data_IF_875887490405
#
_entry.id   IF_875887490405
#
_cell.length_a   1.000
_cell.length_b   1.000
_cell.length_c   1.000
_cell.angle_alpha   90.00
_cell.angle_beta   90.00
_cell.angle_gamma   90.00
#
_symmetry.space_group_name_H-M   'P 1'
#
loop_
_entity.id
_entity.type
_entity.pdbx_description
1 polymer ?
#
# COMPACT_ATOMS: atom_id res chain seq x y z
N UNK A 1 17.09 10.74 -39.66
CA UNK A 1 16.24 10.81 -38.77
C UNK A 1 16.38 11.13 -37.31
N UNK A 2 16.75 12.39 -36.55
CA UNK A 2 17.16 12.48 -35.46
C UNK A 2 15.71 11.74 -34.39
N UNK A 3 15.90 11.37 -33.57
CA UNK A 3 15.00 10.41 -32.49
C UNK A 3 15.49 10.75 -31.67
N UNK A 4 14.60 11.55 -30.49
CA UNK A 4 14.92 11.64 -28.79
C UNK A 4 14.27 10.88 -28.11
N UNK A 5 14.95 10.44 -27.04
CA UNK A 5 14.64 9.38 -26.28
C UNK A 5 14.98 9.52 -25.03
N UNK A 6 14.60 8.66 -23.49
CA UNK A 6 15.17 8.98 -22.87
C UNK A 6 15.49 7.34 -22.41
N UNK A 7 16.44 7.29 -21.28
CA UNK A 7 17.31 6.10 -21.31
C UNK A 7 16.50 5.45 -19.56
N UNK A 8 15.31 4.88 -19.55
CA UNK A 8 15.24 4.37 -18.46
C UNK A 8 15.57 2.96 -17.91
N UNK A 9 16.00 2.24 -17.27
CA UNK A 9 16.51 1.22 -16.89
C UNK A 9 15.11 0.04 -17.22
N UNK A 10 15.53 -0.87 -17.73
CA UNK A 10 14.31 -1.96 -18.14
C UNK A 10 13.21 -1.79 -18.85
N UNK A 11 13.29 0.26 -19.39
CA UNK A 11 12.03 0.42 -20.32
C UNK A 11 13.01 1.44 -21.71
N UNK A 12 13.72 1.37 -21.63
CA UNK A 12 14.60 1.85 -22.93
C UNK A 12 15.87 1.97 -22.59
N UNK A 13 16.68 0.95 -22.95
CA UNK A 13 17.97 1.09 -22.86
C UNK A 13 18.97 0.82 -23.92
N UNK A 14 20.01 2.04 -24.13
CA UNK A 14 21.15 1.76 -25.58
C UNK A 14 22.29 1.29 -25.54
N UNK A 15 22.39 -0.19 -26.31
CA UNK A 15 22.96 -1.22 -26.25
C UNK A 15 24.02 -0.46 -27.06
N UNK A 16 25.37 -0.75 -26.83
CA UNK A 16 26.10 -0.32 -28.57
C UNK A 16 27.10 -1.14 -28.59
N UNK A 17 26.58 -1.92 -30.00
CA UNK A 17 27.44 -3.19 -30.49
C UNK A 17 28.59 -2.62 -30.97
N UNK A 18 29.45 -3.89 -30.80
CA UNK A 18 31.43 -3.88 -31.32
C UNK A 18 31.23 -3.31 -32.60
N UNK A 19 30.08 -3.42 -33.49
CA UNK A 19 29.95 -2.18 -34.85
C UNK A 19 29.63 -1.20 -34.86
N UNK A 20 29.45 -0.21 -33.61
CA UNK A 20 28.73 1.04 -33.90
C UNK A 20 27.86 1.53 -33.98
N UNK A 21 26.90 0.31 -33.63
CA UNK A 21 25.77 0.53 -34.13
C UNK A 21 24.73 0.87 -32.84
N UNK A 22 24.21 1.20 -32.40
CA UNK A 22 23.18 1.79 -31.51
C UNK A 22 22.04 0.56 -30.97
N UNK A 23 22.05 -0.20 -30.23
CA UNK A 23 21.00 -1.17 -30.62
C UNK A 23 20.29 -0.74 -28.85
N UNK A 24 18.97 -0.87 -29.73
CA UNK A 24 17.77 -0.26 -28.48
C UNK A 24 17.08 -1.65 -27.78
N UNK A 25 17.20 -1.62 -26.56
CA UNK A 25 16.61 -2.42 -25.85
C UNK A 25 15.39 -2.07 -24.54
N UNK A 26 15.09 -2.77 -23.67
CA UNK A 26 13.71 -2.29 -23.39
C UNK A 26 12.65 -2.59 -23.45
N UNK A 27 11.16 -2.50 -22.96
CA UNK A 27 10.14 -2.91 -23.40
C UNK A 27 9.64 -1.28 -25.02
N UNK A 28 9.80 -0.61 -24.29
CA UNK A 28 9.56 0.71 -25.32
C UNK A 28 10.69 0.52 -25.95
N UNK A 29 12.28 0.14 -26.31
CA UNK A 29 13.38 0.65 -26.97
C UNK A 29 13.26 -0.82 -28.12
N UNK A 30 12.21 -1.81 -27.41
CA UNK A 30 12.22 -2.75 -29.28
C UNK A 30 11.11 -2.43 -29.40
N UNK A 31 9.94 -1.56 -29.18
CA UNK A 31 8.78 -1.28 -29.79
C UNK A 31 9.40 -0.09 -30.95
N UNK A 32 10.34 0.79 -30.35
CA UNK A 32 10.76 1.97 -31.27
C UNK A 32 11.85 1.26 -32.15
N UNK A 33 12.57 0.25 -32.00
CA UNK A 33 12.99 -0.32 -32.80
C UNK A 33 12.20 -1.16 -34.36
N UNK A 34 11.11 -1.29 -33.80
CA UNK A 34 10.32 -1.87 -34.64
C UNK A 34 9.87 -0.95 -35.99
N UNK A 35 9.29 0.12 -34.90
CA UNK A 35 8.77 0.77 -36.19
C UNK A 35 9.73 2.11 -36.65
N UNK A 36 10.93 2.06 -36.50
CA UNK A 36 12.10 2.25 -36.97
C UNK A 36 12.19 1.66 -38.43
N UNK A 37 12.53 0.38 -38.37
CA UNK A 37 12.85 -0.92 -39.19
C UNK A 37 11.84 -1.02 -40.11
N UNK A 38 10.47 -0.64 -39.69
CA UNK A 38 9.18 -0.48 -40.50
C UNK A 38 9.24 1.07 -41.33
N UNK A 39 9.92 1.83 -40.95
CA UNK A 39 9.51 3.07 -41.58
C UNK A 39 11.19 3.22 -42.75
N UNK A 40 12.14 2.11 -42.61
CA UNK A 40 13.28 1.80 -42.94
C UNK A 40 13.79 3.20 -43.39
N UNK A 41 14.03 3.59 -42.23
CA UNK A 41 15.01 5.17 -42.58
C UNK A 41 16.66 4.89 -41.59
N UNK A 42 17.17 5.88 -41.59
CA UNK A 42 18.83 6.06 -41.15
C UNK A 42 17.41 7.10 -40.13
N UNK A 43 18.74 6.84 -38.69
CA UNK A 43 18.05 6.80 -37.85
C UNK A 43 19.11 7.37 -36.64
N UNK A 44 19.78 9.28 -35.90
CA UNK A 44 20.18 9.03 -34.91
C UNK A 44 19.62 9.02 -33.58
N UNK A 45 19.94 8.37 -32.63
CA UNK A 45 19.63 8.90 -31.08
C UNK A 45 20.25 10.16 -30.81
N UNK A 46 19.23 10.77 -29.86
CA UNK A 46 19.54 12.21 -29.43
C UNK A 46 18.84 12.12 -28.08
N UNK A 47 20.08 12.42 -26.98
CA UNK A 47 19.30 12.13 -25.69
C UNK A 47 19.23 13.65 -25.13
N UNK A 48 18.40 13.91 -24.16
CA UNK A 48 18.12 15.37 -23.40
C UNK A 48 19.30 15.41 -22.75
N UNK A 49 20.07 16.84 -22.59
CA UNK A 49 20.95 16.46 -21.50
C UNK A 49 20.27 17.18 -20.26
N UNK A 50 19.38 17.24 -19.78
CA UNK A 50 18.67 17.93 -18.53
C UNK A 50 18.21 15.88 -17.80
N UNK A 51 17.45 15.49 -19.08
CA UNK A 51 17.29 13.88 -18.53
C UNK A 51 15.47 14.10 -18.09
N UNK A 52 14.84 14.92 -19.03
CA UNK A 52 13.81 15.07 -18.09
C UNK A 52 12.81 14.78 -19.04
N UNK A 53 11.56 15.01 -19.23
CA UNK A 53 10.35 14.49 -19.89
C UNK A 53 10.06 16.07 -20.48
N UNK A 54 9.88 17.13 -19.86
CA UNK A 54 9.68 18.11 -20.48
C UNK A 54 8.79 18.79 -19.46
N UNK A 55 8.86 19.87 -18.79
CA UNK A 55 8.69 20.97 -17.78
C UNK A 55 8.28 22.37 -18.87
N UNK A 56 7.64 22.91 -18.63
CA UNK A 56 7.33 24.70 -18.79
C UNK A 56 7.98 25.46 -18.04
N UNK A 57 9.36 25.84 -18.51
CA UNK A 57 9.67 27.18 -17.49
C UNK A 57 9.06 28.57 -17.53
N UNK A 58 8.85 29.43 -16.79
CA UNK A 58 8.89 30.86 -16.68
C UNK A 58 8.86 31.51 -17.71
N UNK A 59 9.90 31.44 -18.28
CA UNK A 59 10.88 32.14 -19.65
C UNK A 59 9.39 31.34 -20.89
N UNK A 60 9.26 30.47 -20.65
CA UNK A 60 8.07 29.75 -21.64
C UNK A 60 8.58 28.91 -22.58
N UNK A 61 10.38 28.43 -22.31
CA UNK A 61 10.52 27.61 -22.95
C UNK A 61 10.49 26.58 -22.82
N UNK A 62 10.85 25.03 -23.14
CA UNK A 62 10.72 23.89 -22.29
C UNK A 62 11.32 23.03 -22.09
N UNK A 63 11.76 22.60 -20.95
CA UNK A 63 13.12 21.65 -21.00
C UNK A 63 12.71 19.92 -21.61
N UNK A 64 13.60 18.98 -21.46
CA UNK A 64 13.33 17.80 -21.95
C UNK A 64 13.60 17.78 -22.90
N UNK A 65 12.90 16.47 -22.96
CA UNK A 65 12.18 15.62 -24.52
C UNK A 65 11.05 17.18 -25.46
N UNK A 66 10.14 17.37 -24.32
CA UNK A 66 9.51 18.14 -25.00
C UNK A 66 10.32 19.64 -25.43
N UNK A 67 11.02 20.09 -25.26
CA UNK A 67 12.40 21.04 -25.50
C UNK A 67 12.63 20.69 -26.71
N UNK A 68 13.92 19.68 -26.66
CA UNK A 68 13.89 19.63 -27.97
C UNK A 68 13.12 18.94 -29.55
N UNK A 69 11.52 18.68 -28.74
CA UNK A 69 10.72 18.67 -30.10
C UNK A 69 10.48 19.93 -30.29
N UNK A 70 9.99 21.11 -29.75
CA UNK A 70 9.72 22.53 -29.51
C UNK A 70 10.68 23.09 -30.25
N UNK A 71 12.40 22.99 -29.94
CA UNK A 71 13.66 24.25 -30.89
C UNK A 71 13.59 23.02 -32.46
N UNK A 72 12.80 22.58 -32.25
CA UNK A 72 13.00 21.18 -34.27
C UNK A 72 14.70 20.88 -34.21
N UNK A 73 14.63 20.44 -32.96
CA UNK A 73 16.34 19.59 -32.39
C UNK A 73 16.53 18.27 -33.00
N UNK A 74 14.74 17.55 -32.70
CA UNK A 74 15.10 16.20 -33.29
C UNK A 74 13.49 16.09 -34.08
N UNK A 75 13.18 14.86 -35.02
CA UNK A 75 12.47 14.89 -35.97
C UNK A 75 11.25 14.07 -35.05
N UNK A 76 11.59 13.08 -34.10
CA UNK A 76 10.73 12.56 -33.56
C UNK A 76 11.01 12.19 -31.93
N UNK A 77 10.05 11.78 -31.08
CA UNK A 77 10.39 11.81 -29.82
C UNK A 77 9.72 10.50 -29.57
N UNK A 78 10.65 9.61 -28.73
CA UNK A 78 9.69 8.52 -27.76
C UNK A 78 10.31 7.93 -26.60
N UNK A 79 9.86 7.53 -25.43
CA UNK A 79 10.22 7.79 -23.97
C UNK A 79 9.30 8.18 -23.02
N UNK A 80 7.73 6.89 -23.46
CA UNK A 80 6.33 7.47 -22.31
C UNK A 80 6.38 9.06 -22.20
N UNK A 81 6.13 9.63 -22.87
CA UNK A 81 5.87 11.11 -22.60
C UNK A 81 4.15 11.35 -22.40
N UNK A 82 3.66 11.75 -21.56
CA UNK A 82 2.10 11.63 -21.21
C UNK A 82 1.51 13.04 -22.01
N UNK A 83 0.74 13.00 -22.95
CA UNK A 83 0.05 14.26 -23.53
C UNK A 83 -1.20 15.22 -22.42
N UNK A 84 -0.27 16.28 -22.67
CA UNK A 84 -1.58 17.36 -21.69
C UNK A 84 -1.10 18.20 -22.69
N UNK A 85 -2.67 19.00 -22.07
CA UNK A 85 -2.71 20.18 -23.21
C UNK A 85 -1.86 21.21 -23.25
N UNK A 86 -0.93 21.50 -22.15
CA UNK A 86 -0.20 22.35 -22.38
C UNK A 86 1.33 22.04 -23.63
N UNK A 87 1.15 20.18 -23.33
CA UNK A 87 2.51 19.88 -24.64
C UNK A 87 1.67 19.48 -25.68
N UNK A 88 0.47 19.64 -25.77
CA UNK A 88 -0.12 19.68 -27.25
C UNK A 88 -0.26 20.76 -28.20
N UNK A 89 -0.04 22.02 -27.18
CA UNK A 89 -0.12 23.06 -27.96
C UNK A 89 1.73 23.60 -28.47
N UNK A 90 2.21 22.81 -28.34
CA UNK A 90 3.83 22.78 -29.29
C UNK A 90 4.36 21.87 -29.56
N UNK A 91 4.15 20.70 -29.51
CA UNK A 91 3.98 19.09 -30.14
C UNK A 91 2.63 18.39 -30.36
N UNK A 92 2.84 18.05 -31.51
CA UNK A 92 1.90 16.90 -32.07
C UNK A 92 1.64 15.71 -31.42
N UNK A 93 1.02 15.25 -31.14
CA UNK A 93 1.02 13.60 -30.71
C UNK A 93 0.36 12.47 -31.32
N UNK A 94 0.82 11.58 -31.59
CA UNK A 94 0.44 10.43 -32.34
C UNK A 94 -0.55 9.95 -31.58
N UNK A 95 -1.40 8.89 -31.90
CA UNK A 95 -2.42 8.04 -31.14
C UNK A 95 -1.33 7.48 -29.85
N UNK A 96 -2.43 8.10 -28.56
CA UNK A 96 -1.69 6.81 -27.10
C UNK A 96 -1.79 5.43 -27.83
N UNK A 97 0.06 5.26 -27.33
CA UNK A 97 -0.12 3.93 -27.66
C UNK A 97 -0.46 2.59 -26.33
N UNK A 98 -0.49 3.34 -25.09
CA UNK A 98 -0.76 2.48 -23.68
C UNK A 98 -1.78 3.54 -23.04
N UNK A 99 -2.41 3.43 -22.02
CA UNK A 99 -3.17 4.19 -21.44
C UNK A 99 -2.98 3.51 -19.93
N UNK A 100 -2.51 4.36 -18.88
CA UNK A 100 -2.50 4.54 -17.77
C UNK A 100 -3.06 5.34 -16.76
N UNK A 101 -2.97 4.59 -15.04
CA UNK A 101 -2.89 5.60 -14.41
C UNK A 101 -2.37 5.88 -13.16
N UNK A 102 -1.97 7.14 -12.97
CA UNK A 102 -1.12 7.54 -11.53
C UNK A 102 -1.35 6.70 -10.56
N UNK A 103 -0.03 6.04 -9.96
CA UNK A 103 -0.45 5.13 -8.46
C UNK A 103 0.77 5.84 -7.47
N UNK A 104 0.08 5.95 -6.84
CA UNK A 104 1.46 5.99 -5.19
C UNK A 104 1.98 4.86 -4.73
N UNK A 105 2.93 5.05 -4.45
CA UNK A 105 3.55 3.75 -3.69
C UNK A 105 4.19 4.17 -2.40
N UNK A 106 3.70 3.38 -1.53
CA UNK A 106 4.25 3.60 0.16
C UNK A 106 4.70 2.37 0.76
N UNK A 107 6.03 2.42 1.30
CA UNK A 107 6.52 1.35 2.07
C UNK A 107 5.55 0.39 2.81
N UNK A 108 5.95 -0.63 2.32
CA UNK A 108 5.28 -1.87 2.93
C UNK A 108 5.61 -1.41 4.75
N UNK A 109 4.12 -1.46 5.32
CA UNK A 109 3.75 -0.96 6.73
C UNK A 109 4.63 -2.31 7.57
N UNK A 110 4.75 -3.96 6.84
CA UNK A 110 5.19 -4.71 8.18
C UNK A 110 4.18 -5.06 8.53
N UNK A 111 4.69 -6.33 9.37
CA UNK A 111 3.69 -7.09 10.12
C UNK A 111 3.88 -6.81 11.22
N UNK A 112 2.71 -6.30 12.34
CA UNK A 112 2.98 -6.00 13.65
C UNK A 112 2.96 -6.98 14.82
N UNK A 113 3.82 -7.72 15.03
CA UNK A 113 3.97 -8.30 16.33
C UNK A 113 3.64 -7.81 17.92
N UNK A 114 2.13 -8.55 18.11
CA UNK A 114 2.21 -7.59 19.62
C UNK A 114 2.51 -8.73 20.72
N UNK A 115 2.88 -8.30 21.66
CA UNK A 115 2.89 -9.58 23.00
C UNK A 115 1.82 -10.04 23.87
N UNK A 116 0.33 -8.81 23.12
CA UNK A 116 -0.95 -9.81 23.65
C UNK A 116 -2.00 -10.45 22.26
N UNK A 117 -1.52 -11.13 21.73
CA UNK A 117 -1.85 -11.35 20.51
C UNK A 117 -2.65 -12.36 21.16
N UNK A 118 -2.76 -13.00 22.28
CA UNK A 118 -3.67 -13.90 22.66
C UNK A 118 -4.93 -13.40 23.02
N UNK A 119 -5.11 -12.36 23.19
CA UNK A 119 -6.22 -11.56 23.43
C UNK A 119 -7.34 -11.15 22.74
N UNK A 120 -6.45 -10.96 21.29
CA UNK A 120 -7.73 -10.51 19.97
C UNK A 120 -8.07 -11.50 19.61
N UNK A 121 -7.82 -12.72 20.09
CA UNK A 121 -9.56 -14.03 19.51
C UNK A 121 -10.99 -13.55 19.54
N UNK A 122 -11.09 -12.92 21.34
CA UNK A 122 -12.47 -12.19 21.22
C UNK A 122 -12.53 -10.82 21.68
N UNK A 123 -13.21 -9.76 21.12
CA UNK A 123 -13.39 -8.69 21.07
C UNK A 123 -13.59 -8.13 22.79
N UNK A 124 -13.50 -7.35 23.48
CA UNK A 124 -13.43 -6.84 24.60
C UNK A 124 -14.74 -7.16 25.37
N UNK A 125 -16.20 -6.77 24.48
CA UNK A 125 -17.38 -7.31 24.72
C UNK A 125 -17.14 -8.51 24.92
N UNK A 126 -17.22 -9.67 24.30
CA UNK A 126 -17.04 -10.71 24.25
C UNK A 126 -16.22 -11.27 25.61
N UNK A 127 -15.21 -10.75 25.74
CA UNK A 127 -15.03 -10.74 27.36
C UNK A 127 -15.90 -10.36 28.34
N UNK A 128 -16.34 -9.71 28.37
CA UNK A 128 -16.74 -9.25 29.15
C UNK A 128 -18.12 -10.07 29.41
N UNK A 129 -18.77 -10.14 28.82
CA UNK A 129 -20.03 -11.11 28.16
C UNK A 129 -19.73 -12.80 28.74
N UNK A 130 -18.22 -13.19 28.47
CA UNK A 130 -18.00 -14.85 28.86
C UNK A 130 -17.82 -14.29 30.31
N UNK A 131 -17.53 -13.53 31.08
CA UNK A 131 -17.09 -13.09 32.53
C UNK A 131 -18.13 -12.49 33.49
N UNK A 132 -18.97 -12.24 32.94
CA UNK A 132 -20.30 -12.12 33.56
C UNK A 132 -21.22 -13.43 33.62
N UNK A 133 -21.20 -13.97 32.50
CA UNK A 133 -21.64 -15.82 32.47
C UNK A 133 -20.98 -16.75 33.71
N UNK A 134 -20.10 -16.96 33.58
CA UNK A 134 -19.34 -17.48 34.69
C UNK A 134 -19.22 -16.95 36.01
N UNK A 135 -19.59 -15.78 36.26
CA UNK A 135 -19.94 -15.41 37.65
C UNK A 135 -21.10 -15.64 38.02
N UNK A 136 -22.61 -15.74 36.83
CA UNK A 136 -24.10 -15.90 36.82
C UNK A 136 -24.37 -16.94 37.25
N UNK A 137 -23.20 -18.40 36.26
CA UNK A 137 -23.31 -19.73 37.03
C UNK A 137 -22.64 -19.85 38.14
N UNK A 138 -21.63 -19.42 38.79
CA UNK A 138 -21.51 -19.55 39.59
C UNK A 138 -22.40 -19.72 41.11
N UNK A 139 -23.16 -18.23 40.95
CA UNK A 139 -23.88 -17.90 41.92
C UNK A 139 -25.17 -18.75 41.19
N UNK A 140 -25.64 -19.16 39.92
CA UNK A 140 -26.55 -20.38 40.61
C UNK A 140 -26.40 -21.72 40.82
N UNK A 141 -25.28 -21.91 40.49
CA UNK A 141 -24.64 -23.08 40.82
C UNK A 141 -24.95 -23.47 42.74
N UNK A 142 -24.37 -22.24 43.50
CA UNK A 142 -24.09 -22.11 44.80
C UNK A 142 -25.31 -22.14 45.62
N UNK A 143 -27.09 -21.69 44.53
CA UNK A 143 -28.07 -21.45 45.41
C UNK A 143 -29.03 -22.97 45.27
N UNK A 144 -29.00 -23.81 43.80
CA UNK A 144 -29.03 -24.75 44.02
C UNK A 144 -28.01 -26.15 44.95
N UNK A 145 -26.82 -25.31 45.28
CA UNK A 145 -26.47 -25.78 46.08
C UNK A 145 -26.38 -26.15 47.51
N UNK A 146 -27.95 -25.13 47.90
CA UNK A 146 -28.42 -24.85 49.40
C UNK A 146 -27.31 -24.29 49.75
N UNK A 147 -26.46 -23.70 49.41
CA UNK A 147 -25.13 -23.14 50.47
C UNK A 147 -23.93 -23.77 51.57
N UNK A 148 -24.33 -25.58 50.95
CA UNK A 148 -23.74 -26.57 51.62
C UNK A 148 -22.23 -26.62 50.89
N UNK A 149 -21.93 -25.99 49.57
CA UNK A 149 -20.50 -25.91 48.98
C UNK A 149 -19.93 -24.44 49.11
N UNK A 150 -18.63 -23.87 49.72
CA UNK A 150 -18.11 -22.92 49.63
C UNK A 150 -18.25 -22.23 48.10
N UNK A 151 -18.59 -20.54 47.86
CA UNK A 151 -18.96 -20.18 46.82
C UNK A 151 -17.18 -19.84 46.34
N UNK A 152 -16.03 -20.05 46.82
CA UNK A 152 -14.99 -19.90 46.69
C UNK A 152 -14.20 -21.14 45.69
N UNK A 153 -15.17 -22.50 47.02
CA UNK A 153 -14.83 -23.94 46.31
C UNK A 153 -15.31 -23.99 44.96
N UNK A 154 -16.22 -23.64 44.65
CA UNK A 154 -17.42 -23.37 43.60
C UNK A 154 -16.68 -22.60 41.99
N UNK A 155 -16.35 -21.37 42.70
CA UNK A 155 -15.57 -20.41 41.67
C UNK A 155 -14.55 -21.12 41.39
N UNK A 156 -13.37 -21.66 42.17
CA UNK A 156 -12.02 -22.44 41.12
C UNK A 156 -12.56 -23.69 40.37
N UNK A 157 -13.28 -24.70 40.91
CA UNK A 157 -14.19 -26.26 40.49
C UNK A 157 -14.57 -25.53 38.89
N UNK A 158 -15.29 -24.43 38.82
CA UNK A 158 -15.98 -23.93 37.67
C UNK A 158 -14.54 -23.34 36.75
N UNK A 159 -13.89 -22.65 37.06
CA UNK A 159 -12.57 -22.06 36.65
C UNK A 159 -11.38 -23.21 35.74
N UNK A 160 -11.64 -24.45 36.62
CA UNK A 160 -10.89 -25.56 36.47
C UNK A 160 -11.41 -26.16 35.16
N UNK A 161 -12.85 -26.16 35.23
CA UNK A 161 -13.83 -26.56 33.83
C UNK A 161 -13.44 -26.12 33.04
N UNK A 162 -13.38 -24.16 32.63
CA UNK A 162 -12.66 -24.00 31.65
C UNK A 162 -11.52 -24.64 31.10
N UNK A 163 -10.08 -24.56 31.79
CA UNK A 163 -9.38 -25.17 31.85
C UNK A 163 -9.00 -27.06 31.55
N UNK A 164 -10.53 -27.22 31.01
CA UNK A 164 -10.77 -28.54 30.58
C UNK A 164 -10.75 -29.64 31.43
N UNK A 165 -10.72 -29.20 33.40
CA UNK A 165 -10.22 -29.82 34.21
C UNK A 165 -11.74 -30.33 34.22
N UNK A 166 -11.82 -31.75 35.01
CA UNK A 166 -13.21 -32.10 35.42
C UNK A 166 -13.85 -31.44 36.26
N UNK A 167 -14.91 -31.09 36.23
CA UNK A 167 -16.15 -30.68 37.57
C UNK A 167 -16.49 -31.87 38.43
N UNK A 168 -15.42 -31.58 39.89
CA UNK A 168 -15.64 -32.80 40.76
C UNK A 168 -16.99 -32.14 41.56
N UNK A 169 -18.55 -32.24 41.38
CA UNK A 169 -19.63 -32.20 41.94
C UNK A 169 -20.52 -32.61 42.24
N UNK A 170 -20.57 -33.72 43.23
CA UNK A 170 -21.72 -34.91 43.22
C UNK A 170 -23.35 -34.29 43.88
N UNK A 171 -24.06 -34.01 42.89
CA UNK A 171 -25.44 -34.25 43.08
C UNK A 171 -26.27 -34.86 41.99
N UNK A 172 -26.98 -35.24 42.67
CA UNK A 172 -28.15 -36.32 41.13
C UNK A 172 -28.99 -35.53 41.46
N UNK A 173 -29.71 -34.59 40.66
CA UNK A 173 -31.26 -34.03 40.20
C UNK A 173 -31.52 -33.65 38.89
N UNK A 174 -32.21 -33.37 38.35
CA UNK A 174 -32.35 -33.46 37.12
C UNK A 174 -32.38 -31.84 36.68
N UNK A 175 -33.24 -30.97 37.38
CA UNK A 175 -32.42 -29.68 37.29
C UNK A 175 -30.71 -29.60 37.32
N UNK A 176 -30.18 -29.37 38.39
CA UNK A 176 -28.46 -30.05 38.65
C UNK A 176 -28.09 -30.63 36.84
N UNK A 177 -28.42 -31.66 36.60
CA UNK A 177 -27.78 -32.43 35.10
C UNK A 177 -28.39 -31.55 33.90
N UNK A 178 -29.27 -30.81 33.93
CA UNK A 178 -29.19 -30.26 32.78
C UNK A 178 -28.55 -27.86 32.93
N UNK A 179 -28.24 -28.14 34.01
CA UNK A 179 -27.72 -26.51 34.74
C UNK A 179 -25.84 -26.93 34.26
N UNK A 180 -25.96 -28.35 34.49
CA UNK A 180 -24.20 -28.60 34.61
C UNK A 180 -23.86 -29.22 32.68
N UNK A 181 -25.01 -29.56 32.17
CA UNK A 181 -24.98 -30.03 30.72
C UNK A 181 -24.97 -28.38 29.76
N UNK A 182 -25.90 -27.09 30.04
CA UNK A 182 -25.54 -26.11 29.74
C UNK A 182 -24.32 -25.34 29.80
N UNK A 183 -23.84 -25.55 31.30
CA UNK A 183 -22.27 -25.29 31.75
C UNK A 183 -21.36 -25.86 30.46
N UNK A 184 -21.41 -26.77 30.48
CA UNK A 184 -20.84 -28.02 29.57
C UNK A 184 -20.50 -27.30 27.98
N UNK A 185 -21.92 -27.08 27.67
CA UNK A 185 -22.52 -26.44 26.30
C UNK A 185 -21.53 -25.03 25.89
N UNK A 186 -21.64 -24.27 26.92
CA UNK A 186 -21.17 -22.94 27.28
C UNK A 186 -19.61 -22.93 26.55
N UNK A 187 -19.12 -24.03 28.04
CA UNK A 187 -17.47 -24.06 27.64
C UNK A 187 -16.80 -24.59 26.66
N UNK A 188 -17.40 -26.21 25.85
CA UNK A 188 -17.42 -26.27 24.60
C UNK A 188 -17.51 -25.19 23.73
N UNK A 189 -18.43 -24.54 23.22
CA UNK A 189 -18.56 -23.60 22.56
C UNK A 189 -17.47 -22.25 22.85
N UNK A 190 -17.10 -21.68 23.87
CA UNK A 190 -15.81 -21.18 23.98
C UNK A 190 -14.56 -20.72 23.61
N UNK A 191 -14.60 -22.47 24.13
CA UNK A 191 -13.01 -23.12 24.11
C UNK A 191 -12.52 -23.50 22.57
N UNK A 192 -13.68 -24.06 21.86
CA UNK A 192 -13.81 -24.78 20.89
C UNK A 192 -13.29 -23.02 19.83
N UNK A 193 -14.46 -22.01 19.67
CA UNK A 193 -14.59 -20.58 19.57
C UNK A 193 -12.79 -19.97 19.66
N UNK A 194 -12.74 -19.89 20.58
CA UNK A 194 -11.25 -19.15 21.22
C UNK A 194 -9.98 -20.08 20.20
N UNK A 195 -10.00 -20.99 20.06
CA UNK A 195 -9.04 -21.84 19.96
C UNK A 195 -9.19 -21.85 18.06
N UNK A 196 -10.29 -22.16 17.26
CA UNK A 196 -10.24 -21.74 16.05
C UNK A 196 -10.04 -19.92 15.62
N UNK A 197 -10.46 -19.41 16.75
CA UNK A 197 -10.46 -17.75 16.20
C UNK A 197 -8.63 -17.74 16.61
N UNK A 198 -8.01 -18.11 17.50
CA UNK A 198 -6.45 -17.78 17.57
C UNK A 198 -5.81 -18.30 16.49
N UNK A 199 -6.22 -19.37 16.13
CA UNK A 199 -5.65 -20.44 14.68
C UNK A 199 -5.46 -19.53 13.29
N UNK A 200 -6.71 -19.30 13.51
CA UNK A 200 -6.79 -18.48 12.30
C UNK A 200 -6.01 -16.93 12.47
N UNK A 201 -5.89 -16.39 13.44
CA UNK A 201 -5.04 -15.21 14.13
C UNK A 201 -3.27 -15.69 13.74
N UNK A 202 -3.23 -16.80 14.22
CA UNK A 202 -1.60 -16.86 13.98
C UNK A 202 -1.30 -17.56 12.56
N UNK A 203 -2.64 -17.46 11.76
CA UNK A 203 -1.86 -18.11 10.36
C UNK A 203 -1.54 -16.90 9.21
N UNK A 204 -2.56 -15.68 9.56
CA UNK A 204 -2.39 -14.66 8.84
C UNK A 204 -2.07 -13.48 9.55
N UNK A 205 -0.95 -13.15 9.74
CA UNK A 205 -0.77 -12.04 10.89
C UNK A 205 -1.52 -10.57 10.46
N UNK A 206 -1.50 -10.40 11.65
CA UNK A 206 -2.14 -9.18 11.68
C UNK A 206 -0.97 -7.81 10.63
N UNK A 207 -1.61 -6.96 9.66
CA UNK A 207 -0.99 -6.00 9.02
C UNK A 207 -1.18 -4.50 9.66
N UNK A 208 -0.13 -3.87 9.88
CA UNK A 208 -0.37 -2.56 9.81
C UNK A 208 -1.38 -1.95 9.40
N UNK A 209 -2.43 -1.39 9.37
CA UNK A 209 -3.66 -0.33 8.49
C UNK A 209 -2.29 0.85 7.99
N UNK A 210 -2.80 0.71 6.18
CA UNK A 210 -1.95 1.42 5.52
C UNK A 210 -3.25 2.15 4.52
N UNK A 211 -2.53 3.10 4.27
CA UNK A 211 -3.06 4.68 3.14
C UNK A 211 -3.65 3.94 1.84
N UNK A 212 -5.09 3.58 1.99
CA UNK A 212 -5.67 2.83 0.67
C UNK A 212 -5.15 3.86 -0.34
N UNK A 213 -5.68 5.05 0.12
CA UNK A 213 -6.25 6.55 -1.01
C UNK A 213 -5.33 7.83 -0.39
N UNK A 214 -4.90 8.26 -1.72
CA UNK A 214 -4.31 9.68 -1.46
C UNK A 214 -4.98 10.60 -0.43
N UNK A 215 -6.67 10.24 -0.64
CA UNK A 215 -7.23 11.24 0.58
C UNK A 215 -6.91 10.48 2.04
N UNK A 216 -6.93 9.58 2.32
CA UNK A 216 -6.59 8.94 3.70
C UNK A 216 -5.72 9.08 3.82
N UNK A 217 -4.16 9.01 2.79
CA UNK A 217 -3.25 9.44 3.06
C UNK A 217 -2.44 10.75 3.49
N UNK A 218 -3.14 11.62 2.87
CA UNK A 218 -3.54 13.11 3.16
C UNK A 218 -3.95 13.29 5.31
N UNK A 219 -4.75 13.10 5.10
CA UNK A 219 -5.24 12.93 6.55
C UNK A 219 -4.60 12.11 7.58
N UNK A 220 -3.98 10.89 7.34
CA UNK A 220 -2.98 10.40 8.20
C UNK A 220 -1.77 11.70 8.05
N UNK A 221 -1.34 12.29 7.30
CA UNK A 221 -0.38 12.94 6.95
C UNK A 221 -0.62 14.42 7.98
N UNK A 222 -1.86 14.91 8.53
CA UNK A 222 -2.43 15.91 8.96
C UNK A 222 -2.03 15.72 10.30
N UNK A 223 -2.51 14.42 10.28
CA UNK A 223 -2.06 14.33 12.04
C UNK A 223 -0.58 13.72 12.43
N UNK A 224 0.00 13.58 11.44
CA UNK A 224 1.77 12.99 11.94
C UNK A 224 2.71 14.06 11.13
N UNK A 225 2.33 14.83 10.43
CA UNK A 225 3.16 15.95 10.06
C UNK A 225 4.64 15.62 9.31
N UNK A 226 4.80 14.28 8.88
CA UNK A 226 5.73 13.51 8.65
C UNK A 226 5.80 12.71 7.68
N UNK A 227 5.05 12.73 6.97
CA UNK A 227 4.64 12.01 5.22
C UNK A 227 5.63 13.01 4.33
N UNK A 228 6.74 12.83 3.54
CA UNK A 228 7.00 13.36 2.44
C UNK A 228 6.49 12.67 1.23
N UNK A 229 5.95 13.64 0.26
CA UNK A 229 4.94 12.98 -1.31
C UNK A 229 6.48 13.40 -1.66
N UNK A 230 7.39 12.33 -2.78
CA UNK A 230 7.58 12.85 -3.41
C UNK A 230 7.28 12.25 -5.16
N UNK A 231 7.88 12.99 -6.28
CA UNK A 231 7.77 12.59 -7.34
C UNK A 231 8.94 12.95 -8.38
N UNK A 232 8.66 12.41 -9.41
CA UNK A 232 9.87 12.42 -10.55
C UNK A 232 10.17 13.60 -11.31
N UNK A 233 11.49 13.94 -11.12
CA UNK A 233 11.66 15.09 -11.81
C UNK A 233 10.94 15.32 -12.89
N UNK A 234 10.95 16.75 -13.37
CA UNK A 234 10.62 16.34 -15.02
C UNK A 234 9.85 16.21 -15.83
N UNK A 235 8.18 15.62 -14.53
CA UNK A 235 7.51 15.30 -14.78
C UNK A 235 5.87 16.00 -14.59
N UNK A 236 4.72 15.64 -15.33
CA UNK A 236 4.19 17.22 -15.12
C UNK A 236 3.02 16.69 -13.78
N UNK A 237 3.37 15.75 -13.48
CA UNK A 237 2.81 15.62 -11.65
C UNK A 237 2.23 16.63 -11.00
N UNK A 238 3.48 17.00 -10.48
CA UNK A 238 3.61 18.21 -9.38
C UNK A 238 2.86 19.57 -9.83
N UNK A 239 3.12 19.91 -10.99
CA UNK A 239 2.19 20.89 -11.70
C UNK A 239 0.62 20.76 -11.55
N UNK A 240 0.63 18.98 -12.26
CA UNK A 240 -0.95 18.77 -12.23
C UNK A 240 -1.53 19.00 -10.70
N UNK A 241 -1.07 18.32 -9.49
CA UNK A 241 -1.43 18.13 -8.39
C UNK A 241 -1.81 19.71 -8.03
N UNK A 242 -0.88 20.63 -8.40
CA UNK A 242 -1.01 22.14 -7.79
C UNK A 242 -1.74 23.03 -8.49
N UNK A 243 -2.31 22.30 -9.93
CA UNK A 243 -3.55 23.10 -10.43
C UNK A 243 -4.92 22.48 -10.49
N UNK A 244 -4.78 21.51 -9.48
CA UNK A 244 -6.44 20.57 -9.44
C UNK A 244 -6.77 21.23 -8.45
N UNK A 245 -8.07 21.54 -8.80
CA UNK A 245 -9.43 21.84 -8.23
C UNK A 245 -9.88 21.10 -6.79
N UNK A 246 -8.85 20.10 -6.43
CA UNK A 246 -9.12 19.70 -5.08
C UNK A 246 -8.05 20.19 -4.07
N UNK A 247 -8.67 20.34 -3.39
CA UNK A 247 -7.70 20.79 -1.85
C UNK A 247 -6.57 20.55 -1.39
N UNK A 248 -7.15 19.37 -1.36
CA UNK A 248 -5.80 17.98 -0.68
C UNK A 248 -4.80 18.07 -1.29
N UNK A 249 -5.23 17.49 -2.87
CA UNK A 249 -3.90 17.67 -4.03
C UNK A 249 -3.57 18.86 -4.32
N UNK A 250 -3.76 19.99 -4.35
CA UNK A 250 -3.58 21.42 -4.57
C UNK A 250 -2.21 21.58 -3.42
N UNK A 251 -2.45 21.28 -2.02
CA UNK A 251 -1.82 21.18 -0.70
C UNK A 251 -0.51 20.54 -1.16
N UNK A 252 -0.85 19.26 -1.00
CA UNK A 252 0.65 18.29 -1.88
C UNK A 252 1.42 18.54 -2.97
N UNK A 253 0.59 19.26 -4.39
CA UNK A 253 1.45 19.77 -5.43
C UNK A 253 2.26 20.87 -5.07
N UNK A 254 1.08 21.79 -4.17
CA UNK A 254 2.34 23.02 -3.63
C UNK A 254 3.53 22.61 -2.77
N UNK A 255 3.02 21.76 -1.55
CA UNK A 255 4.51 21.35 -0.87
C UNK A 255 5.37 20.46 -1.33
N UNK A 256 5.13 19.79 -2.43
CA UNK A 256 6.28 19.00 -3.68
C UNK A 256 7.11 20.29 -4.18
N UNK A 257 6.55 21.17 -4.40
CA UNK A 257 7.04 22.41 -5.33
C UNK A 257 7.53 23.04 -3.90
N UNK A 258 7.39 23.58 -3.29
CA UNK A 258 7.78 24.23 -2.02
C UNK A 258 9.21 24.11 -1.30
N UNK A 259 9.22 22.49 -1.48
CA UNK A 259 10.51 21.40 -0.73
C UNK A 259 11.46 21.14 -1.48
N UNK A 260 10.94 20.78 -2.91
CA UNK A 260 11.66 20.33 -4.01
C UNK A 260 11.69 19.02 -3.58
N UNK A 261 10.85 18.47 -3.42
CA UNK A 261 10.31 17.17 -2.96
C UNK A 261 10.47 16.16 -4.68
N UNK A 262 11.44 15.79 -5.25
CA UNK A 262 11.67 15.39 -6.44
C UNK A 262 12.58 14.41 -6.23
N UNK A 263 12.84 12.95 -6.87
CA UNK A 263 13.56 12.47 -7.01
C UNK A 263 14.13 12.28 -8.80
N UNK A 264 15.09 12.07 -9.18
CA UNK A 264 15.61 11.71 -10.33
C UNK A 264 15.49 9.84 -10.79
N UNK A 265 14.63 9.61 -11.68
CA UNK A 265 14.40 8.13 -12.42
C UNK A 265 15.29 7.54 -12.65
N UNK A 266 16.73 8.48 -13.33
CA UNK A 266 18.28 8.35 -13.67
C UNK A 266 18.96 7.32 -12.80
N UNK A 267 19.00 8.12 -11.58
CA UNK A 267 19.86 7.48 -10.53
C UNK A 267 19.13 6.18 -9.62
N UNK A 268 17.90 6.22 -9.89
CA UNK A 268 17.12 5.21 -9.53
C UNK A 268 17.54 3.24 -9.35
N UNK A 269 18.66 3.72 -10.33
CA UNK A 269 19.55 2.05 -10.56
C UNK A 269 20.65 2.08 -10.03
N UNK A 270 20.49 2.91 -8.59
CA UNK A 270 21.52 2.72 -7.28
C UNK A 270 20.58 2.45 -6.28
N UNK A 271 19.63 2.45 -6.09
CA UNK A 271 19.19 1.80 -5.10
C UNK A 271 19.00 2.75 -3.75
N UNK A 272 19.29 4.31 -4.15
CA UNK A 272 19.83 5.01 -3.03
C UNK A 272 18.60 6.02 -3.48
N UNK A 273 17.09 5.85 -2.38
CA UNK A 273 16.27 7.22 -2.51
C UNK A 273 17.24 8.01 -1.78
N UNK A 274 17.82 8.97 -1.58
CA UNK A 274 18.45 10.36 -1.08
C UNK A 274 17.30 10.87 -0.54
N UNK A 275 16.95 10.58 0.86
CA UNK A 275 16.24 11.33 1.87
C UNK A 275 17.70 12.65 1.97
N UNK A 276 17.12 13.72 1.56
CA UNK A 276 17.48 14.71 1.92
C UNK A 276 17.15 15.32 3.21
#
# INVERSE_FOLDING_TARGET
>A
MKVAVLTVKHVLEINKTTNGRSILSGFDGRFLQLVLNALNVDYEIVIPADGEWGLKKPDGNWTGLIGIMARREADMTHGSVVITKQRTEVVDFSRPCTVYGETFVIENPGIMISNYAYLYPFDFTTWICSFCVFIIMSVLIFIIANQKVSLHQIFFEMYGNIMKQPLIIYKEFLHWNLLVCLWFGFVFVMTLGYSACLSAFLTVPYQKRYCENISSAFHCDSERDSSCFFVTRGNFIADYLAASEEPYLRIIGDKIISNDWFFDILDSGSGKIRQL
#
